data_IF_754967415740
#
_entry.id   IF_754967415740
#
_cell.length_a   1.000
_cell.length_b   1.000
_cell.length_c   1.000
_cell.angle_alpha   90.00
_cell.angle_beta   90.00
_cell.angle_gamma   90.00
#
_symmetry.space_group_name_H-M   'P 1'
#
loop_
_entity.id
_entity.type
_entity.pdbx_description
1 polymer ?
#
# COMPACT_ATOMS: atom_id res chain seq x y z
N UNK A 1 33.52 -26.61 -1.89
CA UNK A 1 32.82 -27.58 -2.22
C UNK A 1 31.51 -27.64 -1.82
N UNK A 2 29.93 -27.33 -1.90
CA UNK A 2 29.76 -27.42 -3.40
C UNK A 2 28.61 -28.56 -2.31
N UNK A 3 27.15 -28.07 -2.51
CA UNK A 3 26.20 -28.10 -3.42
C UNK A 3 24.68 -29.18 -3.03
N UNK A 4 23.78 -28.65 -2.96
CA UNK A 4 22.22 -29.66 -2.45
C UNK A 4 22.24 -31.11 -2.33
N UNK A 5 21.16 -30.92 -1.63
CA UNK A 5 19.80 -31.32 -2.11
C UNK A 5 18.41 -31.50 -1.30
N UNK A 6 17.55 -31.19 -1.04
CA UNK A 6 16.34 -31.67 -1.49
C UNK A 6 15.41 -32.54 -0.93
N UNK A 7 14.89 -32.58 0.28
CA UNK A 7 13.68 -33.46 -0.09
C UNK A 7 12.56 -33.13 1.31
N UNK A 8 11.57 -32.70 1.04
CA UNK A 8 10.01 -32.97 1.64
C UNK A 8 9.36 -34.14 1.09
N UNK A 9 8.77 -34.71 2.64
CA UNK A 9 8.14 -35.87 1.94
C UNK A 9 6.46 -35.72 3.37
N UNK A 10 5.41 -35.47 2.27
CA UNK A 10 4.17 -35.67 2.89
C UNK A 10 3.87 -36.20 3.63
N UNK A 11 2.85 -35.96 4.83
CA UNK A 11 1.55 -37.08 5.21
C UNK A 11 0.48 -36.26 5.37
N UNK A 12 -1.09 -36.45 4.54
CA UNK A 12 -2.27 -36.25 4.96
C UNK A 12 -2.90 -37.45 4.97
N UNK A 13 -4.29 -37.55 5.65
CA UNK A 13 -5.12 -37.01 6.29
C UNK A 13 -6.01 -37.73 7.22
N UNK A 14 -7.05 -37.74 8.13
CA UNK A 14 -8.15 -37.85 7.11
C UNK A 14 -9.44 -37.43 7.99
N UNK A 15 -11.00 -37.49 7.87
CA UNK A 15 -11.70 -36.89 7.47
C UNK A 15 -13.15 -36.73 8.40
N UNK A 16 -14.23 -35.51 7.89
CA UNK A 16 -15.34 -35.70 8.47
C UNK A 16 -16.47 -35.20 7.18
N UNK A 17 -17.33 -36.35 6.81
CA UNK A 17 -18.17 -36.48 6.38
C UNK A 17 -19.54 -36.35 7.93
N UNK A 18 -20.58 -35.89 7.19
CA UNK A 18 -21.38 -36.82 6.31
C UNK A 18 -22.70 -35.62 5.81
N UNK A 19 -23.14 -35.75 4.67
CA UNK A 19 -24.08 -35.38 4.41
C UNK A 19 -24.76 -35.34 2.71
N UNK A 20 -25.48 -36.69 1.92
CA UNK A 20 -25.76 -37.37 0.91
C UNK A 20 -26.44 -37.99 0.96
N UNK A 21 -28.25 -38.25 1.15
CA UNK A 21 -28.55 -39.10 0.53
C UNK A 21 -30.20 -38.90 1.14
N UNK A 22 -31.48 -38.39 0.75
CA UNK A 22 -32.60 -37.87 0.95
C UNK A 22 -33.50 -37.86 -0.23
N UNK A 23 -33.98 -38.78 -0.55
CA UNK A 23 -34.91 -39.61 -1.95
C UNK A 23 -36.31 -39.03 -1.20
N UNK A 24 -37.03 -37.95 -1.30
CA UNK A 24 -38.50 -38.01 -1.42
C UNK A 24 -39.04 -37.69 -2.68
N UNK A 25 -39.85 -37.88 -3.39
CA UNK A 25 -41.26 -38.14 -3.57
C UNK A 25 -41.55 -37.02 -4.47
N UNK A 26 -41.98 -36.88 -5.48
CA UNK A 26 -42.85 -36.31 -6.68
C UNK A 26 -44.14 -36.56 -5.59
N UNK A 27 -44.97 -36.13 -5.40
CA UNK A 27 -46.65 -36.42 -4.85
C UNK A 27 -47.67 -35.90 -4.43
N UNK A 28 -48.08 -34.82 -5.05
CA UNK A 28 -48.75 -34.07 -4.69
C UNK A 28 -49.42 -33.09 -5.76
N UNK A 29 -49.53 -34.04 -6.90
CA UNK A 29 -50.70 -33.39 -8.17
C UNK A 29 -51.97 -33.95 -7.54
N UNK A 30 -53.33 -33.25 -7.52
CA UNK A 30 -54.87 -33.72 -7.40
C UNK A 30 -55.29 -33.70 -6.15
N UNK A 31 -56.54 -32.27 -5.95
CA UNK A 31 -57.38 -32.37 -5.27
C UNK A 31 -57.57 -31.34 -4.44
N UNK A 32 -58.29 -30.41 -4.90
CA UNK A 32 -59.13 -29.18 -4.04
C UNK A 32 -59.71 -27.96 -5.42
N UNK A 33 -60.24 -28.99 -5.95
CA UNK A 33 -61.22 -28.15 -7.07
C UNK A 33 -62.48 -27.71 -6.03
N UNK A 34 -62.51 -26.47 -5.47
CA UNK A 34 -64.06 -25.98 -5.34
C UNK A 34 -63.75 -24.46 -5.51
N UNK A 35 -63.55 -23.84 -6.56
CA UNK A 35 -64.83 -23.59 -7.09
C UNK A 35 -65.38 -22.37 -5.29
N UNK A 36 -65.10 -21.00 -5.43
CA UNK A 36 -65.62 -20.09 -5.27
C UNK A 36 -65.00 -18.55 -5.96
N UNK A 37 -65.87 -18.38 -6.96
CA UNK A 37 -66.16 -17.01 -7.66
C UNK A 37 -67.16 -16.34 -6.27
N UNK A 38 -66.42 -15.33 -5.97
CA UNK A 38 -67.04 -14.08 -5.95
C UNK A 38 -66.32 -13.22 -5.68
N UNK A 39 -66.43 -11.46 -6.37
CA UNK A 39 -65.94 -10.69 -7.37
C UNK A 39 -65.93 -9.53 -5.79
N UNK A 40 -64.79 -8.51 -5.81
CA UNK A 40 -64.70 -7.07 -5.32
C UNK A 40 -62.93 -7.07 -5.24
N UNK A 41 -62.57 -6.20 -6.00
CA UNK A 41 -62.36 -4.61 -5.89
C UNK A 41 -62.16 -4.40 -4.43
N UNK A 42 -60.74 -4.18 -4.32
CA UNK A 42 -60.02 -2.68 -3.76
C UNK A 42 -58.71 -2.63 -4.10
N UNK A 43 -57.92 -1.62 -4.63
CA UNK A 43 -56.56 -1.68 -5.13
C UNK A 43 -56.18 -0.45 -3.68
N UNK A 44 -54.76 -0.74 -3.22
CA UNK A 44 -54.00 0.34 -2.81
C UNK A 44 -52.44 -0.25 -3.68
N UNK A 45 -52.12 0.70 -4.34
CA UNK A 45 -50.33 0.68 -5.17
C UNK A 45 -49.73 0.17 -4.05
N UNK A 46 -48.91 -0.41 -4.12
CA UNK A 46 -47.30 -0.82 -2.99
C UNK A 46 -46.61 0.20 -3.86
N UNK A 47 -46.21 1.20 -3.12
CA UNK A 47 -44.89 2.25 -3.32
C UNK A 47 -43.83 1.36 -4.20
N UNK A 48 -43.22 2.28 -4.68
CA UNK A 48 -41.81 1.28 -5.22
C UNK A 48 -40.48 0.98 -4.22
N UNK A 49 -40.39 0.20 -4.11
CA UNK A 49 -39.36 -0.10 -2.81
C UNK A 49 -38.09 -0.01 -3.84
N UNK A 50 -37.24 1.32 -3.49
CA UNK A 50 -35.79 1.66 -4.40
C UNK A 50 -34.60 0.09 -3.75
N UNK A 51 -35.23 -1.02 -4.38
CA UNK A 51 -33.94 -1.87 -4.10
C UNK A 51 -33.12 -1.07 -5.14
N UNK A 52 -31.36 -1.06 -4.90
CA UNK A 52 -30.41 -0.31 -5.91
C UNK A 52 -30.35 -1.97 -6.97
N UNK A 53 -30.81 -1.13 -7.85
CA UNK A 53 -30.61 -2.12 -9.58
C UNK A 53 -29.24 -3.34 -9.25
N UNK A 54 -29.23 -4.36 -9.73
CA UNK A 54 -28.06 -4.75 -10.07
C UNK A 54 -26.85 -4.34 -11.20
N UNK A 55 -27.68 -3.44 -11.94
CA UNK A 55 -26.83 -2.92 -13.20
C UNK A 55 -25.80 -1.51 -12.55
N UNK A 56 -26.37 -1.07 -11.09
CA UNK A 56 -25.65 0.12 -10.86
C UNK A 56 -24.34 -0.34 -9.98
N UNK A 57 -24.44 -2.10 -9.42
CA UNK A 57 -23.74 -2.78 -8.61
C UNK A 57 -22.28 -3.33 -9.49
N UNK A 58 -22.69 -3.32 -10.17
CA UNK A 58 -21.76 -3.92 -11.89
C UNK A 58 -21.32 -2.82 -12.21
N UNK A 59 -21.65 -1.41 -12.50
CA UNK A 59 -21.19 -0.34 -12.74
C UNK A 59 -20.21 0.45 -11.64
N UNK A 60 -20.74 0.25 -10.59
CA UNK A 60 -19.39 0.70 -9.46
C UNK A 60 -18.38 -0.41 -9.44
N UNK A 61 -18.50 -1.82 -9.54
CA UNK A 61 -17.39 -2.77 -9.15
C UNK A 61 -16.24 -2.36 -10.71
N UNK A 62 -17.08 -2.20 -12.00
CA UNK A 62 -16.16 -1.78 -13.09
C UNK A 62 -15.13 -0.60 -12.74
N UNK A 63 -16.05 0.26 -12.37
CA UNK A 63 -15.54 1.81 -12.09
C UNK A 63 -14.49 1.09 -10.88
N UNK A 64 -14.57 0.76 -9.89
CA UNK A 64 -13.63 0.62 -9.25
C UNK A 64 -12.22 -0.45 -9.54
N UNK A 65 -12.65 -1.45 -10.20
CA UNK A 65 -11.47 -2.01 -11.72
C UNK A 65 -10.83 -1.41 -12.03
N UNK A 66 -11.39 -0.25 -13.02
CA UNK A 66 -10.35 0.78 -13.47
C UNK A 66 -10.06 1.51 -12.68
N UNK A 67 -10.41 2.08 -11.46
CA UNK A 67 -9.56 2.76 -10.16
C UNK A 67 -8.73 2.19 -9.78
N UNK A 68 -8.57 1.15 -9.50
CA UNK A 68 -7.32 0.19 -8.65
C UNK A 68 -6.09 0.22 -10.15
N UNK A 69 -6.78 -0.27 -11.50
CA UNK A 69 -5.91 -0.26 -12.53
C UNK A 69 -4.87 0.93 -12.77
N UNK A 70 -5.02 2.26 -12.55
CA UNK A 70 -4.74 3.45 -13.27
C UNK A 70 -4.15 4.28 -11.73
N UNK A 71 -4.44 3.69 -10.49
CA UNK A 71 -4.04 3.96 -9.37
C UNK A 71 -2.59 3.22 -9.61
N UNK A 72 -2.40 1.58 -9.77
CA UNK A 72 -1.34 0.56 -9.95
C UNK A 72 -0.06 1.76 -10.99
N UNK A 73 -0.24 2.20 -11.34
CA UNK A 73 0.63 3.14 -12.62
C UNK A 73 0.91 4.35 -11.42
N UNK A 74 0.14 4.75 -10.68
CA UNK A 74 0.28 6.06 -9.77
C UNK A 74 1.69 5.58 -8.72
N UNK A 75 0.72 4.40 -7.83
CA UNK A 75 1.91 3.77 -6.98
C UNK A 75 3.37 3.18 -7.29
N UNK A 76 2.96 2.79 -8.08
CA UNK A 76 4.40 2.25 -8.69
C UNK A 76 6.18 3.29 -8.56
N UNK A 77 5.86 4.73 -8.62
CA UNK A 77 6.66 5.52 -8.75
C UNK A 77 7.07 5.73 -7.28
N UNK A 78 6.32 6.13 -6.66
CA UNK A 78 6.71 6.06 -5.15
C UNK A 78 6.92 5.27 -4.55
N UNK A 79 6.74 4.09 -4.81
CA UNK A 79 7.55 2.35 -4.30
C UNK A 79 8.81 2.82 -4.76
N UNK A 80 8.95 2.86 -5.99
CA UNK A 80 10.53 2.44 -6.63
C UNK A 80 11.37 3.83 -6.26
N UNK A 81 10.76 4.92 -5.72
CA UNK A 81 11.27 6.14 -5.05
C UNK A 81 11.82 5.95 -3.56
N UNK A 82 10.72 5.03 -2.81
CA UNK A 82 11.16 4.79 -1.12
C UNK A 82 12.30 3.54 -1.47
N UNK A 83 11.85 2.90 -2.41
CA UNK A 83 13.43 1.70 -2.54
C UNK A 83 14.25 2.36 -3.49
N UNK A 84 14.86 2.94 -4.33
CA UNK A 84 15.92 3.79 -4.13
C UNK A 84 16.47 4.43 -3.40
N UNK A 85 15.64 5.43 -2.01
CA UNK A 85 16.14 6.04 -1.32
C UNK A 85 16.82 5.55 -0.16
N UNK A 86 16.08 4.29 0.37
CA UNK A 86 16.17 2.96 1.19
C UNK A 86 17.50 2.47 0.75
N UNK A 87 17.58 2.20 -0.71
CA UNK A 87 18.97 1.57 -1.21
C UNK A 87 20.51 2.51 -1.20
N UNK A 88 20.46 4.02 -1.42
CA UNK A 88 21.07 4.89 -1.02
C UNK A 88 20.79 4.95 0.60
N UNK A 89 20.92 5.27 1.12
CA UNK A 89 20.97 5.74 2.79
C UNK A 89 21.42 4.15 2.94
N UNK A 90 20.96 2.83 2.57
CA UNK A 90 21.94 1.75 3.18
C UNK A 90 23.19 1.91 2.84
N UNK A 91 23.63 2.19 1.59
CA UNK A 91 25.03 2.20 1.24
C UNK A 91 25.75 2.98 2.07
N UNK A 92 25.32 4.20 2.26
CA UNK A 92 25.83 5.23 3.00
C UNK A 92 26.24 5.32 4.17
N UNK A 93 25.14 4.48 4.86
CA UNK A 93 24.96 4.24 6.17
C UNK A 93 26.29 2.97 6.54
N UNK A 94 26.38 1.56 5.44
CA UNK A 94 27.23 0.72 5.67
C UNK A 94 28.93 1.65 5.22
N UNK A 95 29.09 2.86 4.49
CA UNK A 95 30.53 3.19 4.53
C UNK A 95 30.73 4.21 5.74
N UNK A 96 29.74 4.94 6.51
CA UNK A 96 30.26 5.96 7.15
C UNK A 96 30.41 4.47 8.77
N UNK A 97 29.69 3.11 8.83
CA UNK A 97 30.30 2.23 9.93
C UNK A 97 31.40 1.93 9.73
N UNK A 98 31.68 1.61 8.32
CA UNK A 98 33.13 0.85 8.09
C UNK A 98 33.98 1.85 8.38
N UNK A 99 33.73 3.12 7.79
CA UNK A 99 34.81 3.91 8.39
C UNK A 99 35.03 4.48 9.78
N UNK A 100 33.99 4.18 10.51
CA UNK A 100 33.95 4.26 12.17
C UNK A 100 34.84 3.31 12.88
N UNK A 101 34.58 2.12 12.36
CA UNK A 101 35.22 0.63 12.60
C UNK A 101 36.84 1.00 12.32
N UNK A 102 36.71 1.22 11.31
CA UNK A 102 38.48 0.83 10.67
C UNK A 102 39.34 2.14 11.43
N UNK A 103 38.48 3.33 12.03
CA UNK A 103 39.30 4.64 12.97
C UNK A 103 38.85 4.08 14.11
N UNK A 104 38.39 3.38 15.25
CA UNK A 104 38.15 2.77 16.08
C UNK A 104 39.54 1.37 16.08
N UNK A 105 39.34 0.65 14.98
CA UNK A 105 40.28 0.15 14.73
C UNK A 105 41.84 0.66 14.97
N UNK A 106 42.19 1.70 14.39
CA UNK A 106 43.35 2.29 14.51
C UNK A 106 43.99 2.16 15.87
N UNK A 107 42.52 3.58 16.58
CA UNK A 107 42.63 3.63 17.53
C UNK A 107 43.10 2.15 18.36
N UNK A 108 42.26 1.32 18.67
CA UNK A 108 42.96 0.06 19.53
C UNK A 108 43.95 -0.50 19.45
N UNK A 109 44.40 -0.11 18.06
CA UNK A 109 46.14 -1.27 17.81
C UNK A 109 47.11 0.04 17.76
N UNK A 110 46.88 1.28 17.85
CA UNK A 110 47.97 2.23 18.29
C UNK A 110 48.18 1.93 20.06
N UNK A 111 49.81 1.81 19.73
CA UNK A 111 50.39 1.28 21.20
C UNK A 111 50.36 2.23 22.42
N UNK A 112 50.15 2.50 23.47
CA UNK A 112 49.74 2.71 24.59
C UNK A 112 51.00 3.90 25.10
N UNK A 113 51.64 4.20 24.17
CA UNK A 113 53.03 5.32 23.97
C UNK A 113 52.51 6.69 23.68
N UNK A 114 51.30 6.97 23.04
CA UNK A 114 50.72 8.09 22.50
C UNK A 114 49.84 8.54 24.04
N UNK A 115 50.44 9.35 24.41
CA UNK A 115 50.45 10.59 25.36
C UNK A 115 48.71 10.82 25.57
N UNK A 116 48.19 11.32 26.86
CA UNK A 116 47.06 11.00 27.37
C UNK A 116 46.33 12.42 26.55
N UNK A 117 47.12 13.58 26.26
CA UNK A 117 46.47 14.37 25.51
C UNK A 117 45.84 13.78 24.20
N UNK A 118 46.87 12.91 23.47
CA UNK A 118 46.34 12.61 21.82
C UNK A 118 45.46 11.00 21.94
N UNK A 119 45.40 10.86 23.06
CA UNK A 119 44.55 9.47 23.62
C UNK A 119 42.77 10.24 23.18
N UNK A 120 42.77 11.32 24.44
CA UNK A 120 41.37 12.26 24.37
C UNK A 120 41.55 12.71 23.08
N UNK A 121 42.25 13.30 22.33
CA UNK A 121 41.65 14.12 20.86
C UNK A 121 41.60 13.06 19.89
N UNK A 122 41.72 11.77 19.77
CA UNK A 122 41.61 10.58 19.06
C UNK A 122 39.90 9.86 19.19
N UNK A 123 39.83 9.95 20.81
CA UNK A 123 38.49 9.69 21.70
C UNK A 123 37.36 11.04 21.07
N UNK A 124 37.48 12.02 20.92
CA UNK A 124 36.40 13.81 20.72
C UNK A 124 37.15 13.28 19.17
N UNK A 125 37.64 12.78 18.45
CA UNK A 125 37.11 12.69 17.14
C UNK A 125 36.25 11.45 16.87
N UNK A 126 36.51 9.86 17.03
CA UNK A 126 35.39 9.17 17.11
C UNK A 126 34.32 9.50 17.80
N UNK A 127 34.13 10.30 18.67
CA UNK A 127 32.47 10.83 19.48
C UNK A 127 31.79 11.46 17.98
N UNK A 128 33.04 12.51 17.45
CA UNK A 128 32.70 13.33 16.63
C UNK A 128 32.02 12.85 15.43
N UNK A 129 33.00 11.75 15.07
CA UNK A 129 31.88 11.10 13.92
C UNK A 129 31.16 9.95 13.80
N UNK A 130 31.26 9.51 15.24
CA UNK A 130 29.85 8.97 15.67
C UNK A 130 28.23 9.61 15.94
N UNK A 131 28.69 11.03 16.18
CA UNK A 131 27.44 11.90 16.49
C UNK A 131 26.98 12.12 14.46
N UNK A 132 28.27 12.29 13.79
CA UNK A 132 28.03 12.64 12.17
C UNK A 132 27.27 11.44 11.51
N UNK A 133 27.78 9.97 12.14
CA UNK A 133 26.99 9.28 11.57
C UNK A 133 25.31 8.85 12.12
N UNK A 134 25.34 9.29 13.09
CA UNK A 134 23.82 9.29 13.41
C UNK A 134 23.42 10.35 13.07
N UNK A 135 23.57 11.43 12.99
CA UNK A 135 22.67 12.76 11.90
C UNK A 135 22.08 12.13 10.51
N UNK A 136 23.58 11.16 9.76
CA UNK A 136 23.32 10.81 8.77
C UNK A 136 21.66 10.25 9.20
N UNK A 137 22.20 8.93 9.61
CA UNK A 137 21.13 7.90 10.05
C UNK A 137 19.42 8.56 10.29
N UNK A 138 19.58 9.41 10.66
CA UNK A 138 18.46 10.59 11.27
C UNK A 138 17.68 11.09 9.70
N UNK A 139 18.21 11.39 9.16
CA UNK A 139 18.29 12.31 7.95
C UNK A 139 17.98 11.34 6.87
N UNK A 140 18.43 10.11 6.61
CA UNK A 140 17.99 8.48 5.66
C UNK A 140 16.57 8.54 6.08
N UNK A 141 16.74 8.05 7.85
CA UNK A 141 15.11 7.87 7.98
C UNK A 141 13.89 8.83 7.82
N UNK A 142 14.08 9.95 8.12
CA UNK A 142 13.22 11.32 7.74
C UNK A 142 12.99 11.03 6.64
N UNK A 143 14.08 10.75 5.25
CA UNK A 143 13.79 10.56 3.86
C UNK A 143 13.25 9.25 3.16
N UNK A 144 12.97 8.66 4.43
CA UNK A 144 12.27 7.68 4.10
C UNK A 144 11.01 7.33 4.22
N UNK A 145 10.77 8.01 5.49
CA UNK A 145 9.53 8.22 6.40
C UNK A 145 8.38 8.99 4.99
N UNK A 146 9.03 10.09 4.70
CA UNK A 146 8.24 11.02 3.74
C UNK A 146 7.83 9.94 2.28
N UNK A 147 8.62 9.38 2.14
CA UNK A 147 8.24 8.11 1.46
C UNK A 147 7.38 7.28 1.27
N UNK A 148 7.34 7.05 2.94
CA UNK A 148 6.40 5.70 3.52
C UNK A 148 5.05 7.00 3.32
N UNK A 149 4.93 8.02 3.84
CA UNK A 149 3.94 9.02 3.92
C UNK A 149 3.17 8.75 2.72
N UNK A 150 3.97 9.44 1.51
CA UNK A 150 3.09 9.31 0.38
C UNK A 150 2.99 8.10 -0.26
N UNK A 151 3.08 6.90 0.43
CA UNK A 151 2.73 5.49 -0.36
C UNK A 151 1.17 5.20 0.18
N UNK A 152 1.13 5.69 1.81
CA UNK A 152 -0.04 5.59 2.50
C UNK A 152 -1.00 6.57 2.36
N UNK A 153 -0.68 7.78 2.08
CA UNK A 153 -1.63 8.77 1.43
C UNK A 153 -2.27 8.59 0.16
N UNK A 154 -1.75 7.28 -0.71
CA UNK A 154 -1.90 7.03 -2.15
C UNK A 154 -3.05 5.55 -1.96
N UNK A 155 -2.47 4.75 -0.97
CA UNK A 155 -3.18 3.55 -0.15
C UNK A 155 -4.78 3.96 0.23
N UNK A 156 -4.96 5.56 1.22
CA UNK A 156 -5.52 5.26 2.01
C UNK A 156 -6.63 6.29 0.91
N UNK A 157 -6.13 6.71 0.26
CA UNK A 157 -7.13 7.17 -0.75
C UNK A 157 -7.67 6.14 -2.14
N UNK A 158 -7.03 5.15 -2.49
CA UNK A 158 -7.19 4.07 -2.80
C UNK A 158 -8.99 3.35 -2.25
N UNK A 159 -8.42 3.29 -0.89
CA UNK A 159 -9.48 2.60 -0.25
C UNK A 159 -10.72 3.25 0.06
N UNK A 160 -10.49 4.66 0.03
CA UNK A 160 -11.90 5.33 -0.01
C UNK A 160 -12.44 5.60 -1.08
N UNK A 161 -11.85 5.35 -2.68
CA UNK A 161 -12.20 5.41 -3.78
C UNK A 161 -13.21 3.87 -4.05
N UNK A 162 -12.81 3.23 -3.04
CA UNK A 162 -13.41 1.49 -3.43
C UNK A 162 -15.09 1.70 -2.36
N UNK A 163 -14.92 2.58 -1.55
CA UNK A 163 -16.24 2.79 -0.18
C UNK A 163 -16.97 3.55 -1.07
N UNK A 164 -16.98 4.24 -2.34
CA UNK A 164 -18.30 4.94 -3.01
C UNK A 164 -18.35 6.23 -3.06
N UNK A 165 -17.14 6.97 -2.85
CA UNK A 165 -17.18 8.64 -2.81
C UNK A 165 -16.44 8.67 -4.76
N UNK A 166 -17.21 8.37 -5.52
CA UNK A 166 -16.64 8.46 -6.89
C UNK A 166 -16.24 9.77 -7.37
N UNK A 167 -17.25 11.19 -6.86
CA UNK A 167 -16.73 12.41 -7.73
C UNK A 167 -15.61 12.86 -7.43
N UNK A 168 -15.33 13.17 -6.07
CA UNK A 168 -14.15 13.77 -5.10
C UNK A 168 -12.84 12.69 -5.91
N UNK A 169 -13.16 11.40 -5.90
CA UNK A 169 -12.21 10.86 -6.85
C UNK A 169 -11.79 10.87 -8.03
N UNK A 170 -12.72 11.15 -9.12
CA UNK A 170 -12.51 11.51 -10.10
C UNK A 170 -11.33 13.02 -9.96
N UNK A 171 -12.05 13.88 -9.55
CA UNK A 171 -11.39 15.47 -9.49
C UNK A 171 -9.91 15.49 -9.00
N UNK A 172 -9.45 14.83 -7.95
CA UNK A 172 -8.45 14.71 -7.50
C UNK A 172 -7.16 13.71 -8.67
N UNK A 173 -7.99 12.56 -9.00
CA UNK A 173 -6.84 12.27 -10.32
C UNK A 173 -7.03 13.01 -11.53
N UNK A 174 -7.86 13.96 -11.75
CA UNK A 174 -7.90 14.69 -13.05
C UNK A 174 -6.67 15.46 -12.65
N UNK A 175 -6.77 16.27 -11.59
CA UNK A 175 -5.90 17.11 -11.19
C UNK A 175 -4.63 16.39 -10.85
N UNK A 176 -3.94 15.20 -10.59
CA UNK A 176 -2.66 14.38 -10.70
C UNK A 176 -2.59 14.20 -11.99
N UNK A 177 -3.28 13.83 -12.93
CA UNK A 177 -3.31 13.59 -14.80
C UNK A 177 -2.46 14.63 -15.13
N UNK A 178 -3.37 15.83 -14.49
CA UNK A 178 -3.22 17.44 -15.50
C UNK A 178 -1.10 17.87 -14.25
N UNK A 179 -1.39 17.61 -13.45
CA UNK A 179 -0.20 18.05 -12.48
C UNK A 179 0.79 17.16 -13.37
N UNK A 180 1.03 16.01 -13.72
CA UNK A 180 2.03 15.01 -14.51
C UNK A 180 1.86 15.49 -15.98
N UNK A 181 0.69 15.65 -16.96
CA UNK A 181 1.06 16.35 -18.00
C UNK A 181 2.15 18.10 -17.96
N UNK A 182 1.57 18.76 -16.94
CA UNK A 182 2.43 20.17 -16.90
C UNK A 182 3.69 19.95 -16.85
N UNK A 183 4.19 19.01 -15.50
CA UNK A 183 5.48 18.58 -15.26
C UNK A 183 6.21 17.96 -17.06
N UNK A 184 5.41 17.14 -17.66
CA UNK A 184 6.33 17.04 -19.13
C UNK A 184 6.01 18.10 -20.57
N UNK A 185 5.38 19.12 -19.99
CA UNK A 185 5.53 19.81 -20.75
C UNK A 185 6.17 20.95 -20.35
N UNK A 186 7.10 21.46 -19.31
CA UNK A 186 7.81 21.97 -18.66
C UNK A 186 7.28 23.00 -17.90
N UNK A 187 5.95 23.41 -17.65
CA UNK A 187 4.89 24.17 -16.38
C UNK A 187 5.11 24.02 -15.37
N UNK A 188 6.63 24.02 -14.53
CA UNK A 188 6.85 23.46 -13.42
C UNK A 188 6.37 24.58 -11.98
N UNK A 189 6.12 26.08 -12.40
CA UNK A 189 5.48 26.77 -11.70
C UNK A 189 3.99 26.54 -11.35
N UNK A 190 3.12 26.43 -12.28
CA UNK A 190 1.41 26.04 -12.34
C UNK A 190 1.41 24.66 -12.37
N UNK A 191 2.24 23.83 -12.59
CA UNK A 191 2.23 22.37 -11.88
C UNK A 191 2.45 22.01 -10.12
N UNK A 192 3.69 22.91 -10.36
CA UNK A 192 3.84 22.82 -8.46
C UNK A 192 2.62 23.89 -7.72
N UNK A 193 2.08 24.82 -7.98
CA UNK A 193 0.75 25.72 -7.18
C UNK A 193 -0.64 25.06 -7.78
N UNK A 194 -0.45 24.09 -8.66
CA UNK A 194 -2.11 23.18 -8.66
C UNK A 194 -1.44 22.42 -8.05
N UNK A 195 -0.58 21.46 -7.75
CA UNK A 195 -0.13 20.47 -6.84
C UNK A 195 -1.00 20.80 -4.96
N UNK A 196 -0.37 22.18 -4.78
CA UNK A 196 -0.17 22.73 -3.15
C UNK A 196 -1.85 22.72 -2.88
N UNK A 197 -2.37 23.70 -4.06
CA UNK A 197 -4.02 23.84 -3.50
C UNK A 197 -4.88 22.92 -3.53
N UNK A 198 -4.23 21.58 -4.04
CA UNK A 198 -5.32 20.29 -4.52
C UNK A 198 -4.69 19.48 -3.58
N UNK A 199 -3.99 19.84 -2.72
CA UNK A 199 -3.01 18.73 -1.66
C UNK A 199 -2.28 17.38 -2.50
N UNK A 200 -2.11 17.36 -3.33
CA UNK A 200 -1.56 16.72 -4.29
C UNK A 200 -0.01 16.38 -3.92
N UNK A 201 0.65 16.03 -3.07
CA UNK A 201 1.86 15.84 -2.92
C UNK A 201 2.63 15.22 -4.45
N UNK A 202 3.80 16.02 -5.36
CA UNK A 202 4.43 15.74 -6.18
C UNK A 202 5.55 14.90 -5.47
#
# INVERSE_FOLDING_TARGET
AGLFLFSSKSTSPPPLSPLFLGVSHNRARERKKKKKMEMAIDTPSPSPSVSPAPSAAAGRQTRAAESVRLEHQLVRVPLEALRATARTNHRLAEKEIAAVLSSASSAAAAPGESGSAAAVDHLTSLVSRLHGLKRKMEEGARAEELQVQRCRARLDRLAAASAGDDAEWEDIRLKRILVDYMLRMSYYDTATKLAETSGIQV
#
